data_IF_276765460698
#
_entry.id   IF_276765460698
#
_cell.length_a   1.000
_cell.length_b   1.000
_cell.length_c   1.000
_cell.angle_alpha   90.00
_cell.angle_beta   90.00
_cell.angle_gamma   90.00
#
_symmetry.space_group_name_H-M   'P 1'
#
loop_
_entity.id
_entity.type
_entity.pdbx_description
1 polymer ?
#
# COMPACT_ATOMS: atom_id res chain seq x y z
N UNK A 1 20.50 -7.45 22.99
CA UNK A 1 19.66 -7.11 23.72
C UNK A 1 19.54 -5.42 23.83
N UNK A 2 17.88 -5.03 23.22
CA UNK A 2 17.40 -3.75 22.56
C UNK A 2 15.95 -3.82 23.86
N UNK A 3 16.33 -2.80 24.87
CA UNK A 3 14.86 -2.72 25.06
C UNK A 3 13.27 -2.20 24.60
N UNK A 4 12.66 -2.75 24.33
CA UNK A 4 11.68 -2.57 23.09
C UNK A 4 10.00 -1.84 23.37
N UNK A 5 9.91 -2.41 24.94
CA UNK A 5 8.98 -2.02 25.87
C UNK A 5 8.77 -1.67 27.17
N UNK A 6 8.11 -0.38 27.51
CA UNK A 6 8.39 -0.08 29.46
C UNK A 6 6.94 0.29 29.77
N UNK A 7 6.80 -0.34 30.65
CA UNK A 7 4.93 0.50 31.58
C UNK A 7 5.28 0.46 32.85
N UNK A 8 5.29 1.82 33.39
CA UNK A 8 5.37 1.95 34.76
C UNK A 8 4.29 2.75 35.41
N UNK A 9 3.82 2.24 36.67
CA UNK A 9 2.63 2.79 37.19
C UNK A 9 2.66 3.11 38.83
N UNK A 10 2.08 3.62 39.38
CA UNK A 10 2.13 3.73 41.59
C UNK A 10 1.04 3.16 41.31
N UNK A 11 0.63 2.39 42.34
CA UNK A 11 -0.30 1.48 42.72
C UNK A 11 -0.81 1.97 44.02
N UNK A 12 -1.92 1.82 44.52
CA UNK A 12 -2.56 2.01 45.95
C UNK A 12 -2.81 0.88 46.97
N UNK A 13 -2.90 -0.55 46.22
CA UNK A 13 -3.08 -1.93 46.55
C UNK A 13 -2.27 -2.21 47.96
N UNK A 14 -2.84 -2.48 49.18
CA UNK A 14 -2.39 -2.71 50.33
C UNK A 14 -1.61 -4.35 50.00
N UNK A 15 -1.99 -5.06 49.43
CA UNK A 15 -1.27 -6.57 49.02
C UNK A 15 -0.76 -6.59 47.67
N UNK A 16 0.24 -5.62 47.18
CA UNK A 16 0.56 -5.55 45.42
C UNK A 16 1.80 -6.83 45.18
N UNK A 17 2.66 -6.72 46.32
CA UNK A 17 2.97 -8.01 45.97
C UNK A 17 2.97 -9.40 45.63
N UNK A 18 1.81 -9.47 46.45
CA UNK A 18 1.05 -11.07 46.54
C UNK A 18 0.19 -10.92 45.01
N UNK A 19 -0.73 -9.84 44.90
CA UNK A 19 -0.87 -9.84 43.69
C UNK A 19 -0.39 -10.06 42.16
N UNK A 20 0.78 -9.53 42.85
CA UNK A 20 1.91 -9.18 41.37
C UNK A 20 2.10 -10.81 40.66
N UNK A 21 3.01 -11.16 42.02
CA UNK A 21 3.40 -12.69 42.05
C UNK A 21 2.19 -13.64 41.40
N UNK A 22 1.11 -13.36 42.01
CA UNK A 22 0.03 -14.65 41.69
C UNK A 22 0.14 -14.25 39.82
N UNK A 23 -0.41 -12.87 39.51
CA UNK A 23 -0.57 -12.47 38.08
C UNK A 23 0.62 -12.62 37.36
N UNK A 24 1.58 -12.94 37.60
CA UNK A 24 2.72 -13.22 37.02
C UNK A 24 3.17 -14.79 36.68
N UNK A 25 2.89 -15.66 38.05
CA UNK A 25 2.81 -17.15 37.64
C UNK A 25 1.86 -17.11 37.02
N UNK A 26 0.48 -16.69 37.17
CA UNK A 26 -0.36 -17.16 36.26
C UNK A 26 -0.51 -17.09 34.72
N UNK A 27 0.14 -16.26 34.33
CA UNK A 27 0.77 -15.46 33.15
C UNK A 27 2.01 -16.38 32.60
N UNK A 28 2.89 -16.76 33.27
CA UNK A 28 4.08 -17.74 32.96
C UNK A 28 3.51 -18.82 32.39
N UNK A 29 2.59 -19.37 32.96
CA UNK A 29 2.21 -20.66 33.46
C UNK A 29 3.11 -21.67 33.76
N UNK A 30 3.49 -22.81 33.02
CA UNK A 30 4.84 -23.72 33.57
C UNK A 30 6.05 -23.42 32.72
N UNK A 31 6.33 -22.10 32.61
CA UNK A 31 7.89 -21.18 32.07
C UNK A 31 8.06 -21.04 33.38
N UNK A 32 9.58 -21.92 33.31
CA UNK A 32 10.70 -21.30 34.27
C UNK A 32 10.73 -19.55 34.35
N UNK A 33 10.74 -19.14 35.37
CA UNK A 33 11.12 -17.59 35.92
C UNK A 33 12.22 -17.49 37.07
N UNK A 34 13.00 -16.27 37.19
CA UNK A 34 13.73 -16.30 38.47
C UNK A 34 13.06 -15.21 39.03
N UNK A 35 12.97 -15.17 40.58
CA UNK A 35 12.78 -14.69 41.44
C UNK A 35 13.46 -14.03 42.46
N UNK A 36 13.74 -12.58 41.94
CA UNK A 36 15.17 -12.02 42.90
C UNK A 36 14.23 -10.94 43.64
N UNK A 37 14.95 -11.35 45.33
CA UNK A 37 14.31 -10.22 46.20
C UNK A 37 15.39 -9.52 46.80
N UNK A 38 15.66 -8.23 46.54
CA UNK A 38 16.41 -7.48 47.81
C UNK A 38 15.53 -6.17 48.57
N UNK A 39 16.14 -6.04 49.82
CA UNK A 39 15.90 -4.89 50.73
C UNK A 39 16.77 -4.59 51.25
N UNK A 40 16.49 -3.07 51.77
CA UNK A 40 17.15 -2.30 53.20
C UNK A 40 16.28 -1.90 54.06
N UNK A 41 16.25 -1.09 54.99
CA UNK A 41 15.37 -0.62 56.43
C UNK A 41 14.13 0.09 55.39
N UNK A 42 14.46 0.72 54.31
CA UNK A 42 13.33 1.46 53.58
C UNK A 42 12.81 1.19 52.50
N UNK A 43 13.32 -0.23 51.88
CA UNK A 43 12.52 -0.31 50.59
C UNK A 43 12.91 -1.59 50.55
N UNK A 44 11.86 -2.09 49.76
CA UNK A 44 11.83 -3.71 49.44
C UNK A 44 11.44 -3.84 47.60
N UNK A 45 12.37 -5.00 47.03
CA UNK A 45 12.02 -4.87 45.78
C UNK A 45 12.40 -6.37 45.38
N UNK A 46 11.29 -6.45 44.33
CA UNK A 46 11.09 -7.95 44.15
C UNK A 46 11.43 -7.89 42.51
N UNK A 47 11.97 -8.54 41.95
CA UNK A 47 12.33 -8.61 40.60
C UNK A 47 11.89 -10.49 40.12
N UNK A 48 10.81 -10.14 39.24
CA UNK A 48 10.43 -11.25 38.40
C UNK A 48 11.02 -11.72 36.88
N UNK A 49 11.77 -12.33 36.53
CA UNK A 49 12.50 -12.70 35.59
C UNK A 49 11.76 -14.10 34.47
N UNK A 50 11.31 -13.81 33.20
CA UNK A 50 10.87 -15.17 32.20
C UNK A 50 11.60 -14.40 30.78
N UNK A 51 12.22 -15.46 30.21
CA UNK A 51 12.63 -15.78 29.05
C UNK A 51 11.77 -15.97 28.01
N UNK A 52 11.20 -16.00 27.39
CA UNK A 52 10.91 -16.41 26.40
C UNK A 52 11.13 -17.13 25.10
N UNK A 53 10.68 -18.32 24.43
CA UNK A 53 11.24 -19.07 23.64
C UNK A 53 11.22 -18.12 22.36
N UNK A 54 10.81 -17.21 21.99
CA UNK A 54 11.10 -16.30 20.97
C UNK A 54 12.40 -15.59 21.15
N UNK A 55 12.77 -15.16 22.37
CA UNK A 55 14.32 -14.66 22.10
C UNK A 55 13.93 -13.22 23.43
N UNK A 56 12.40 -12.86 23.65
CA UNK A 56 12.23 -11.79 24.17
C UNK A 56 12.24 -11.99 26.15
N UNK A 57 13.00 -11.64 26.50
CA UNK A 57 13.07 -11.06 28.33
C UNK A 57 12.13 -10.03 28.13
N UNK A 58 11.26 -10.66 29.54
CA UNK A 58 10.45 -9.81 29.93
C UNK A 58 10.64 -9.52 31.70
N UNK A 59 11.10 -8.60 32.25
CA UNK A 59 11.88 -8.48 33.67
C UNK A 59 10.15 -7.51 34.14
N UNK A 60 9.58 -7.91 35.00
CA UNK A 60 9.02 -7.00 36.02
C UNK A 60 9.12 -6.89 37.37
N UNK A 61 8.79 -5.63 37.76
CA UNK A 61 9.79 -5.61 39.24
C UNK A 61 8.71 -4.68 39.90
N UNK A 62 8.44 -4.87 41.27
CA UNK A 62 7.84 -4.09 41.98
C UNK A 62 8.96 -3.72 43.37
N UNK A 63 8.20 -2.45 43.32
CA UNK A 63 9.46 -1.52 44.35
C UNK A 63 8.45 -0.59 45.00
N UNK A 64 8.44 -0.94 46.46
CA UNK A 64 7.83 -0.45 47.79
C UNK A 64 8.91 0.46 48.64
N UNK A 65 8.57 1.47 49.06
CA UNK A 65 9.11 2.20 49.86
C UNK A 65 8.00 3.50 50.46
N UNK A 66 7.88 3.23 51.84
CA UNK A 66 7.52 4.13 52.70
C UNK A 66 5.69 3.40 52.20
N UNK A 67 5.14 4.91 51.73
CA UNK A 67 3.81 4.91 51.38
C UNK A 67 3.91 4.62 49.95
N UNK A 68 4.57 4.51 48.59
CA UNK A 68 4.70 4.49 47.43
C UNK A 68 4.83 3.11 47.05
N UNK A 69 3.70 2.50 46.10
CA UNK A 69 4.41 1.26 45.58
C UNK A 69 4.56 1.68 44.07
N UNK A 70 5.90 0.93 43.19
CA UNK A 70 5.71 1.45 41.70
C UNK A 70 5.78 -0.21 41.35
N UNK A 71 4.86 -0.36 40.21
CA UNK A 71 5.01 -1.61 39.33
C UNK A 71 5.69 -1.38 38.19
N UNK A 72 6.79 -1.80 37.77
CA UNK A 72 7.39 -1.49 36.58
C UNK A 72 7.90 -2.90 35.42
N UNK A 73 7.28 -2.95 34.20
CA UNK A 73 7.39 -3.89 33.27
C UNK A 73 8.58 -3.36 32.10
N UNK A 74 9.39 -4.24 31.93
CA UNK A 74 10.51 -3.94 30.95
C UNK A 74 10.54 -4.87 30.00
N UNK A 75 10.57 -5.41 28.64
CA UNK A 75 10.92 -6.08 27.45
C UNK A 75 11.92 -5.51 26.74
N UNK A 76 12.59 -6.42 26.86
CA UNK A 76 14.11 -6.87 25.97
C UNK A 76 13.96 -7.77 24.94
N UNK A 77 14.06 -7.29 23.78
CA UNK A 77 14.39 -8.47 22.88
C UNK A 77 15.91 -9.31 22.34
N UNK A 78 16.51 -10.19 22.68
CA UNK A 78 17.41 -10.67 22.41
C UNK A 78 18.32 -10.56 21.06
N UNK A 79 17.10 -11.23 20.13
CA UNK A 79 17.42 -11.17 18.70
C UNK A 79 17.56 -10.16 17.72
N UNK A 80 17.54 -9.00 18.04
CA UNK A 80 17.60 -7.52 17.17
C UNK A 80 16.90 -7.74 16.35
N UNK A 81 15.92 -8.54 16.10
CA UNK A 81 14.78 -8.79 14.86
C UNK A 81 13.59 -7.76 15.25
N UNK A 82 13.60 -6.65 14.06
CA UNK A 82 12.84 -5.15 14.42
C UNK A 82 11.05 -5.65 14.64
N UNK A 83 10.93 -6.94 14.53
CA UNK A 83 9.21 -7.95 14.54
C UNK A 83 8.72 -7.72 16.02
N UNK A 84 8.02 -6.41 16.38
CA UNK A 84 7.23 -6.42 17.30
C UNK A 84 6.22 -7.32 17.64
N UNK A 85 5.92 -8.27 16.85
CA UNK A 85 4.79 -9.53 16.45
C UNK A 85 4.98 -10.12 18.41
N UNK A 86 6.10 -9.93 18.99
CA UNK A 86 6.49 -11.05 20.33
C UNK A 86 5.89 -10.02 21.33
N UNK A 87 5.36 -8.66 21.15
CA UNK A 87 4.87 -8.26 22.40
C UNK A 87 3.53 -8.05 22.30
N UNK A 88 2.93 -8.46 21.68
CA UNK A 88 1.27 -9.34 23.04
C UNK A 88 1.41 -9.94 24.21
N UNK A 89 2.29 -10.86 24.20
CA UNK A 89 1.85 -11.60 25.30
C UNK A 89 2.53 -10.57 26.62
N UNK A 90 3.70 -9.80 26.62
CA UNK A 90 3.95 -9.08 28.05
C UNK A 90 2.82 -7.84 27.74
N UNK A 91 2.21 -7.58 26.88
CA UNK A 91 0.93 -6.16 26.96
C UNK A 91 0.15 -7.22 27.59
N UNK A 92 -0.78 -8.17 27.80
CA UNK A 92 -1.66 -9.20 28.23
C UNK A 92 -1.25 -9.13 29.37
N UNK A 93 0.40 -9.27 30.05
CA UNK A 93 0.18 -9.30 31.80
C UNK A 93 0.39 -7.99 31.90
N UNK A 94 0.72 -6.73 31.27
CA UNK A 94 -0.13 -5.69 31.60
C UNK A 94 -1.12 -5.49 31.68
N UNK A 95 -2.04 -5.88 31.36
CA UNK A 95 -3.46 -5.37 30.90
C UNK A 95 -4.06 -6.67 32.19
N UNK A 96 -3.68 -7.44 32.79
CA UNK A 96 -3.65 -8.75 33.30
C UNK A 96 -3.37 -7.82 35.06
N UNK A 97 -2.41 -7.43 35.03
CA UNK A 97 -1.97 -6.49 36.15
C UNK A 97 -3.07 -5.39 36.68
N UNK A 98 -3.20 -4.31 35.62
CA UNK A 98 -3.97 -3.33 36.15
C UNK A 98 -5.64 -3.69 35.96
N UNK A 99 -5.90 -4.68 35.74
CA UNK A 99 -7.43 -5.47 35.99
C UNK A 99 -7.45 -6.21 37.28
N UNK A 100 -6.25 -6.24 37.45
CA UNK A 100 -6.09 -7.04 38.97
C UNK A 100 -6.25 -6.26 40.07
N UNK A 101 -5.74 -4.94 40.01
CA UNK A 101 -5.71 -3.16 40.68
C UNK A 101 -6.68 -3.42 40.58
N UNK A 102 -7.33 -3.14 39.53
CA UNK A 102 -8.95 -2.38 40.10
C UNK A 102 -9.66 -3.29 40.65
N UNK A 103 -9.45 -4.40 40.02
CA UNK A 103 -10.74 -5.18 41.04
C UNK A 103 -10.14 -5.31 42.68
N UNK A 104 -9.16 -5.21 43.11
CA UNK A 104 -8.91 -5.08 44.31
C UNK A 104 -8.53 -3.96 45.18
N UNK A 105 -9.44 -2.59 44.24
CA UNK A 105 -9.40 -1.45 45.02
C UNK A 105 -8.42 -0.57 44.65
N UNK A 106 -6.97 -1.29 44.17
CA UNK A 106 -6.11 -0.57 43.44
C UNK A 106 -6.28 0.69 42.53
N UNK A 107 -5.58 2.08 42.60
CA UNK A 107 -5.88 2.97 41.87
C UNK A 107 -3.99 3.12 41.10
N UNK A 108 -4.50 2.58 40.04
CA UNK A 108 -2.94 2.24 39.24
C UNK A 108 -3.15 3.51 38.03
N UNK A 109 -2.06 4.58 37.92
CA UNK A 109 -1.73 5.61 37.80
C UNK A 109 -0.41 5.73 37.49
N UNK A 110 -0.40 6.93 36.70
CA UNK A 110 0.83 7.26 36.63
C UNK A 110 1.16 9.06 36.14
N UNK A 111 2.17 9.31 37.11
CA UNK A 111 1.80 10.86 37.92
C UNK A 111 0.10 11.30 38.18
N UNK A 112 0.29 12.02 37.58
CA UNK A 112 -1.64 12.87 37.90
C UNK A 112 -2.54 12.00 37.05
N UNK A 113 -2.24 11.18 35.83
CA UNK A 113 -3.20 10.37 35.17
C UNK A 113 -3.62 8.78 35.58
N UNK A 114 -4.70 8.74 35.68
CA UNK A 114 -5.62 7.47 35.95
C UNK A 114 -5.18 6.36 35.04
N UNK A 115 -5.29 5.09 34.97
CA UNK A 115 -5.44 4.60 33.96
C UNK A 115 -6.96 4.23 33.98
N UNK A 116 -7.76 3.71 32.79
CA UNK A 116 -8.50 3.07 32.37
C UNK A 116 -9.28 2.54 30.99
N UNK A 117 -8.71 1.61 31.76
CA UNK A 117 -8.88 -0.13 30.36
C UNK A 117 -10.36 0.38 29.59
N UNK A 118 -11.21 0.48 30.62
CA UNK A 118 -12.86 0.57 29.98
C UNK A 118 -12.74 2.20 28.90
N UNK A 119 -13.30 2.27 27.68
CA UNK A 119 -13.77 3.71 27.02
C UNK A 119 -14.34 4.71 27.73
N UNK A 120 -13.82 5.40 28.14
CA UNK A 120 -14.97 6.58 28.84
C UNK A 120 -15.93 7.16 28.23
N UNK A 121 -17.54 6.99 28.60
CA UNK A 121 -18.54 7.84 27.88
C UNK A 121 -18.45 8.66 26.91
N UNK A 122 -18.51 9.19 25.86
CA UNK A 122 -18.33 10.75 24.91
C UNK A 122 -19.27 11.49 25.66
N UNK A 123 -19.07 11.83 26.68
CA UNK A 123 -19.97 12.89 27.51
C UNK A 123 -19.02 14.86 27.81
N UNK A 124 -19.98 15.12 27.52
CA UNK A 124 -19.12 16.59 27.39
C UNK A 124 -17.75 17.12 28.40
N UNK A 125 -18.52 16.08 29.77
CA UNK A 125 -17.22 16.29 30.94
C UNK A 125 -15.86 15.79 30.80
N UNK A 126 -16.52 14.72 30.17
CA UNK A 126 -14.70 13.61 29.38
C UNK A 126 -14.43 13.99 27.97
N UNK A 127 -14.70 14.64 27.36
CA UNK A 127 -14.56 15.17 26.18
C UNK A 127 -13.48 16.22 26.51
N UNK A 128 -14.05 17.33 27.48
CA UNK A 128 -13.89 18.62 28.04
C UNK A 128 -11.65 18.44 28.78
N UNK A 129 -12.10 17.26 29.47
CA UNK A 129 -11.13 16.70 30.66
C UNK A 129 -9.87 16.24 29.70
N UNK A 130 -10.61 15.47 28.47
CA UNK A 130 -8.95 14.79 27.55
C UNK A 130 -8.90 16.01 26.87
N UNK A 131 -9.38 17.10 26.28
CA UNK A 131 -8.56 18.32 25.95
C UNK A 131 -7.96 18.76 26.51
N UNK A 132 -8.22 19.34 27.45
CA UNK A 132 -7.11 19.58 28.93
C UNK A 132 -5.96 19.22 29.17
N UNK A 133 -6.03 17.89 29.10
CA UNK A 133 -5.00 16.64 29.38
C UNK A 133 -4.52 16.96 28.07
N UNK A 134 -4.75 17.11 26.58
CA UNK A 134 -4.14 17.15 26.04
C UNK A 134 -3.10 18.31 25.63
N UNK A 135 -3.70 19.58 26.23
CA UNK A 135 -3.04 20.41 26.44
C UNK A 135 -1.84 20.61 27.70
N UNK A 136 -2.16 19.71 28.64
CA UNK A 136 -0.94 19.81 29.89
C UNK A 136 0.10 19.11 29.13
N UNK A 137 1.15 20.43 29.67
CA UNK A 137 2.73 20.43 29.23
C UNK A 137 3.26 19.19 29.95
N UNK A 138 2.76 18.76 31.37
CA UNK A 138 3.28 17.73 32.03
C UNK A 138 2.33 16.34 32.12
N UNK A 139 1.72 16.14 30.61
CA UNK A 139 1.03 14.82 30.55
C UNK A 139 2.40 13.28 30.05
N UNK A 140 1.95 12.40 31.39
CA UNK A 140 2.67 11.37 31.19
C UNK A 140 2.34 9.91 30.84
N UNK A 141 1.52 10.31 29.98
CA UNK A 141 1.30 9.01 29.19
C UNK A 141 0.29 9.67 27.46
N UNK A 142 0.48 8.92 26.39
CA UNK A 142 -0.61 9.47 25.17
C UNK A 142 -1.95 9.52 25.30
N UNK A 143 -2.59 9.84 24.64
CA UNK A 143 -3.78 10.05 24.53
C UNK A 143 -3.95 9.47 22.75
N UNK A 144 -5.10 8.48 22.77
CA UNK A 144 -5.67 8.08 21.23
C UNK A 144 -6.77 8.86 21.10
N UNK A 145 -7.33 9.29 20.30
CA UNK A 145 -8.40 9.90 19.93
C UNK A 145 -8.75 8.62 18.36
N UNK A 146 -10.14 8.27 18.68
CA UNK A 146 -10.66 7.00 17.60
C UNK A 146 -12.09 7.87 17.51
N UNK A 147 -12.02 8.07 16.11
CA UNK A 147 -12.91 8.95 15.77
C UNK A 147 -14.11 7.66 15.29
N UNK A 148 -15.69 7.78 15.29
CA UNK A 148 -16.75 6.92 14.59
C UNK A 148 -16.39 6.94 12.86
N UNK A 149 -16.38 5.94 12.08
CA UNK A 149 -16.64 6.31 10.42
C UNK A 149 -18.06 6.08 10.13
N UNK A 150 -18.51 7.32 9.85
CA UNK A 150 -20.15 7.08 9.62
C UNK A 150 -20.27 5.92 8.31
N UNK A 151 -19.55 5.76 7.39
CA UNK A 151 -19.36 5.04 6.33
C UNK A 151 -18.96 2.82 6.66
N UNK A 152 -18.79 2.96 7.67
CA UNK A 152 -18.28 1.64 8.57
C UNK A 152 -19.53 1.23 9.51
N UNK A 153 -19.33 0.19 9.78
CA UNK A 153 -20.28 -0.33 10.98
C UNK A 153 -20.16 0.09 12.45
N UNK A 154 -20.43 0.76 13.00
CA UNK A 154 -20.12 1.75 14.32
C UNK A 154 -19.73 0.33 15.56
N UNK A 155 -20.10 -0.86 15.13
CA UNK A 155 -20.01 -1.55 15.87
C UNK A 155 -18.09 -2.45 15.72
N UNK A 156 -17.78 -2.18 14.20
CA UNK A 156 -16.46 -3.02 14.61
C UNK A 156 -15.60 -1.72 15.02
N UNK A 157 -16.28 -0.41 14.72
CA UNK A 157 -14.91 0.90 15.52
C UNK A 157 -15.19 0.72 16.80
N UNK A 158 -15.68 0.55 17.45
CA UNK A 158 -16.03 0.48 18.90
C UNK A 158 -15.11 -0.74 19.43
N UNK A 159 -15.31 -2.17 18.89
CA UNK A 159 -14.49 -3.20 19.11
C UNK A 159 -12.99 -2.95 18.70
N UNK A 160 -12.52 -2.45 17.92
CA UNK A 160 -11.01 -1.60 17.57
C UNK A 160 -10.75 -0.36 18.92
N UNK A 161 -11.54 0.25 19.17
CA UNK A 161 -11.40 0.75 20.15
C UNK A 161 -11.23 0.39 21.04
N UNK A 162 -12.16 -0.54 21.67
CA UNK A 162 -11.37 -1.15 22.85
C UNK A 162 -10.78 -2.23 22.67
N UNK A 163 -10.40 -3.09 21.82
CA UNK A 163 -8.73 -3.33 21.51
C UNK A 163 -7.81 -2.77 21.68
N UNK A 164 -7.84 -1.21 21.01
CA UNK A 164 -6.67 -0.82 21.16
C UNK A 164 -6.65 0.52 23.00
N UNK A 165 -7.31 0.32 23.56
CA UNK A 165 -7.66 0.65 25.18
C UNK A 165 -6.81 -0.32 25.86
N UNK A 166 -7.83 -2.05 25.80
CA UNK A 166 -7.00 -2.95 26.51
C UNK A 166 -5.58 -2.92 25.77
N UNK A 167 -5.14 -2.72 24.85
CA UNK A 167 -4.19 -3.47 24.36
C UNK A 167 -2.40 -2.25 24.84
N UNK A 168 -3.34 -1.17 25.12
CA UNK A 168 -2.50 -0.16 25.43
C UNK A 168 -2.76 0.78 26.71
N UNK A 169 -3.26 -0.16 27.55
CA UNK A 169 -3.69 -0.13 29.62
C UNK A 169 -1.89 -0.11 29.96
N UNK A 170 -1.92 1.25 30.34
CA UNK A 170 -1.03 1.39 31.14
C UNK A 170 0.29 2.62 31.06
N UNK A 171 0.29 2.70 29.15
CA UNK A 171 0.69 3.64 28.44
C UNK A 171 -0.09 4.69 27.55
N UNK A 172 -1.35 4.33 27.49
CA UNK A 172 -2.18 5.68 26.91
C UNK A 172 -3.28 5.13 27.31
N UNK A 173 -4.62 6.65 27.32
CA UNK A 173 -5.58 6.51 27.40
C UNK A 173 -5.94 6.70 26.00
N UNK A 174 -7.30 6.01 25.77
CA UNK A 174 -8.06 5.82 24.58
C UNK A 174 -9.50 6.89 24.52
N UNK A 175 -9.97 7.69 23.87
CA UNK A 175 -10.81 8.53 23.55
C UNK A 175 -11.73 8.06 22.31
N UNK A 176 -12.52 7.56 22.58
CA UNK A 176 -13.93 7.32 21.58
C UNK A 176 -14.72 8.17 21.19
N UNK A 177 -14.78 8.67 19.99
CA UNK A 177 -15.42 9.78 19.50
C UNK A 177 -16.63 9.52 18.61
N UNK A 178 -17.78 9.42 19.36
CA UNK A 178 -19.15 8.79 18.36
C UNK A 178 -19.44 10.49 17.55
N UNK A 179 -20.31 10.40 16.61
CA UNK A 179 -20.97 12.01 15.77
C UNK A 179 -20.77 12.95 16.56
N UNK A 180 -21.73 12.97 18.05
CA UNK A 180 -21.59 14.05 18.78
C UNK A 180 -20.68 14.64 19.21
N UNK A 181 -19.43 13.80 19.71
CA UNK A 181 -18.51 13.87 20.67
C UNK A 181 -17.53 14.78 19.45
N UNK A 182 -17.50 14.25 17.88
CA UNK A 182 -16.54 14.49 17.02
C UNK A 182 -16.78 16.10 16.99
N UNK A 183 -17.49 16.09 16.46
CA UNK A 183 -17.91 17.71 16.44
C UNK A 183 -17.73 18.66 17.75
N UNK A 184 -17.64 18.30 18.99
CA UNK A 184 -17.75 19.02 20.27
C UNK A 184 -16.29 19.04 20.19
N UNK A 185 -15.32 18.08 19.99
CA UNK A 185 -14.07 17.65 20.41
C UNK A 185 -13.36 18.51 19.13
N UNK A 186 -13.73 18.28 17.80
CA UNK A 186 -13.58 19.63 16.94
C UNK A 186 -12.81 21.09 17.35
N UNK A 187 -14.18 21.43 18.30
CA UNK A 187 -14.77 22.76 18.53
C UNK A 187 -13.25 23.18 19.66
N UNK A 188 -13.04 22.49 20.45
CA UNK A 188 -12.56 22.52 21.54
C UNK A 188 -10.74 22.52 21.24
N UNK A 189 -10.49 21.61 20.49
CA UNK A 189 -9.05 21.24 20.22
C UNK A 189 -8.39 22.46 19.55
N UNK A 190 -9.08 22.34 18.12
CA UNK A 190 -9.33 23.18 17.19
C UNK A 190 -8.54 23.16 15.82
N UNK A 191 -8.77 23.56 14.91
CA UNK A 191 -8.43 23.50 13.41
C UNK A 191 -7.14 22.21 13.02
N UNK A 192 -6.12 22.33 14.00
CA UNK A 192 -4.52 22.22 13.66
C UNK A 192 -4.47 20.48 14.59
N UNK A 193 -5.32 20.24 15.37
CA UNK A 193 -5.40 19.08 16.17
C UNK A 193 -6.61 18.07 15.63
N UNK A 194 -7.51 18.91 14.92
CA UNK A 194 -8.95 18.08 14.90
C UNK A 194 -8.71 16.27 14.09
N UNK A 195 -9.54 15.88 14.13
CA UNK A 195 -9.80 14.60 13.61
C UNK A 195 -11.26 14.61 12.65
N UNK A 196 -10.88 13.72 11.32
CA UNK A 196 -12.22 13.53 10.31
C UNK A 196 -12.53 12.29 11.05
N UNK A 197 -13.60 12.34 10.77
CA UNK A 197 -14.82 11.25 10.86
C UNK A 197 -13.92 9.99 10.04
N UNK A 198 -14.26 8.60 11.21
CA UNK A 198 -13.27 7.29 10.77
C UNK A 198 -11.56 7.68 11.20
N UNK A 199 -10.84 8.82 11.37
CA UNK A 199 -9.75 8.55 11.84
C UNK A 199 -9.24 8.38 13.24
N UNK A 200 -7.87 7.77 13.26
CA UNK A 200 -7.44 7.69 14.63
C UNK A 200 -6.17 8.55 14.39
N UNK A 201 -5.90 9.68 15.80
CA UNK A 201 -5.39 10.47 15.86
C UNK A 201 -4.20 10.23 17.23
N UNK A 202 -2.74 10.23 17.46
CA UNK A 202 -2.50 10.28 18.56
C UNK A 202 -1.65 11.15 19.56
N UNK A 203 -1.79 11.60 20.42
CA UNK A 203 -1.07 12.70 20.96
C UNK A 203 -0.05 11.83 22.34
N UNK A 204 1.44 12.16 21.84
CA UNK A 204 2.16 11.01 22.78
C UNK A 204 2.29 12.23 24.22
N UNK A 205 2.78 11.61 25.28
CA UNK A 205 3.34 12.62 26.32
C UNK A 205 4.10 13.21 25.87
N UNK A 206 3.54 14.31 27.18
CA UNK A 206 4.04 15.33 26.73
C UNK A 206 5.43 15.77 27.46
N UNK A 207 6.57 16.74 27.03
CA UNK A 207 7.77 16.78 27.73
C UNK A 207 7.99 17.81 27.93
N UNK A 208 8.12 18.77 29.31
CA UNK A 208 8.00 20.32 29.10
C UNK A 208 9.79 20.67 28.81
N UNK A 209 10.48 19.89 28.63
CA UNK A 209 12.00 20.35 28.01
C UNK A 209 11.95 19.98 26.82
N UNK A 210 11.38 19.52 25.94
CA UNK A 210 10.82 19.46 24.09
C UNK A 210 10.27 20.00 23.96
N UNK A 211 9.89 20.41 22.81
CA UNK A 211 8.72 21.29 21.88
C UNK A 211 8.82 19.69 21.45
N UNK A 212 8.02 18.81 21.97
CA UNK A 212 7.21 17.57 21.87
C UNK A 212 6.36 17.73 20.64
N UNK A 213 6.23 17.10 19.35
CA UNK A 213 4.99 17.35 18.04
C UNK A 213 3.59 17.00 19.31
N UNK A 214 2.84 17.92 19.22
CA UNK A 214 1.95 17.95 20.24
C UNK A 214 0.97 17.02 20.06
N UNK A 215 0.54 16.28 19.00
CA UNK A 215 -0.03 15.30 18.15
C UNK A 215 0.67 14.74 16.72
N UNK A 216 1.02 13.60 16.59
CA UNK A 216 1.23 12.96 15.59
C UNK A 216 0.00 13.23 14.30
N UNK A 217 0.58 12.43 13.09
CA UNK A 217 -0.21 12.26 12.03
C UNK A 217 -1.48 11.73 12.15
N UNK A 218 -2.61 11.95 12.14
CA UNK A 218 -3.69 11.42 11.87
C UNK A 218 -3.51 10.09 11.14
N UNK A 219 -4.00 8.88 11.31
CA UNK A 219 -4.22 7.79 10.47
C UNK A 219 -5.37 7.58 9.59
N UNK A 220 -5.83 8.06 8.50
CA UNK A 220 -6.81 7.99 7.48
C UNK A 220 -7.75 7.13 7.80
N UNK A 221 -8.88 7.55 7.44
CA UNK A 221 -9.99 6.45 7.43
C UNK A 221 -10.19 5.56 6.58
N UNK A 222 -9.44 5.66 5.43
CA UNK A 222 -9.39 5.06 4.45
C UNK A 222 -8.40 3.29 4.88
N UNK A 223 -7.60 4.19 5.27
CA UNK A 223 -6.72 3.10 5.78
C UNK A 223 -6.85 2.21 7.05
N UNK A 224 -7.68 2.96 8.29
CA UNK A 224 -8.62 2.08 8.96
C UNK A 224 -9.44 0.70 8.27
N UNK A 225 -10.17 1.05 7.27
CA UNK A 225 -11.12 0.44 6.33
C UNK A 225 -10.60 -0.43 5.88
N UNK A 226 -9.64 -0.46 5.47
CA UNK A 226 -8.88 -1.63 4.79
C UNK A 226 -7.80 -2.41 5.01
N UNK A 227 -7.43 -1.85 5.99
CA UNK A 227 -6.26 -2.58 7.00
C UNK A 227 -7.03 -3.70 8.09
N UNK A 228 -5.59 -4.29 8.05
CA UNK A 228 -6.42 -5.31 9.60
C UNK A 228 -5.97 -4.81 10.67
N UNK A 229 -6.63 -5.25 11.42
CA UNK A 229 -6.06 -4.68 13.40
C UNK A 229 -4.79 -5.14 13.13
N UNK A 230 -3.73 -5.57 13.35
CA UNK A 230 -2.58 -5.89 13.79
C UNK A 230 -1.66 -4.75 12.78
N UNK A 231 -2.13 -4.48 11.64
CA UNK A 231 -1.34 -3.31 11.20
C UNK A 231 -1.77 -2.11 11.71
N UNK A 232 -3.10 -1.40 11.88
CA UNK A 232 -3.03 -0.22 12.84
C UNK A 232 -2.46 -0.41 14.58
N UNK A 233 -2.68 -1.68 15.09
CA UNK A 233 -2.02 -2.08 16.31
C UNK A 233 -0.28 -1.94 16.02
N UNK A 234 0.21 -2.16 15.13
CA UNK A 234 1.57 -2.09 14.91
C UNK A 234 2.07 -0.46 14.39
N UNK A 235 1.43 0.44 13.76
CA UNK A 235 0.98 1.72 13.41
C UNK A 235 1.17 2.33 14.94
N UNK A 236 -0.06 2.13 16.13
CA UNK A 236 -0.33 2.79 16.69
C UNK A 236 1.09 2.74 17.76
N UNK A 237 1.43 1.12 17.52
CA UNK A 237 2.68 1.07 18.58
C UNK A 237 4.20 2.04 18.36
N UNK A 238 4.34 1.86 17.13
CA UNK A 238 5.50 2.61 16.69
C UNK A 238 5.49 4.08 16.75
N UNK A 239 4.42 4.82 17.09
CA UNK A 239 4.24 6.19 17.28
C UNK A 239 4.51 6.21 18.53
N UNK A 240 3.79 5.52 19.45
CA UNK A 240 4.18 5.53 21.16
C UNK A 240 5.53 5.21 21.59
N UNK A 241 6.11 3.72 21.13
CA UNK A 241 7.19 3.62 21.43
C UNK A 241 8.09 4.31 21.97
N UNK A 242 8.77 5.22 20.86
CA UNK A 242 9.95 6.54 21.33
C UNK A 242 9.55 6.84 22.74
N UNK A 243 8.46 7.73 22.55
CA UNK A 243 8.05 8.18 23.65
C UNK A 243 8.39 7.56 25.09
N UNK A 244 7.79 6.33 25.16
CA UNK A 244 7.52 5.25 26.01
C UNK A 244 8.98 5.02 26.31
N UNK A 245 9.91 5.06 25.62
CA UNK A 245 11.62 4.38 25.97
C UNK A 245 12.44 5.66 26.05
N UNK A 246 11.71 6.96 26.40
CA UNK A 246 12.46 7.75 26.10
C UNK A 246 11.99 8.22 27.45
N UNK A 247 11.57 8.22 28.47
CA UNK A 247 10.90 8.38 29.55
C UNK A 247 11.99 8.23 30.75
N UNK A 248 12.16 9.08 31.45
CA UNK A 248 13.51 8.78 32.69
C UNK A 248 12.42 8.14 33.69
N UNK A 249 12.84 7.27 34.62
CA UNK A 249 12.65 6.19 35.50
C UNK A 249 12.49 7.53 37.05
N UNK A 250 11.92 7.40 37.56
CA UNK A 250 11.74 7.68 38.61
C UNK A 250 13.01 7.62 39.61
N UNK A 251 13.29 8.53 40.40
CA UNK A 251 14.15 8.73 41.35
C UNK A 251 14.52 7.10 42.07
N UNK A 252 12.93 6.56 42.85
CA UNK A 252 12.77 5.26 43.32
C UNK A 252 13.27 4.61 42.19
N UNK A 253 12.79 4.17 41.04
CA UNK A 253 13.36 3.12 40.09
C UNK A 253 15.13 2.97 40.04
N UNK A 254 15.45 4.12 40.02
CA UNK A 254 16.79 4.52 40.24
C UNK A 254 17.57 3.66 41.03
N UNK A 255 17.09 3.96 42.31
CA UNK A 255 17.59 3.34 43.60
C UNK A 255 16.94 1.68 43.80
N UNK A 256 16.29 1.42 43.45
CA UNK A 256 15.97 0.65 43.27
C UNK A 256 16.86 -0.43 42.47
N UNK A 257 17.40 -0.24 41.20
CA UNK A 257 18.14 -0.66 39.88
C UNK A 257 19.57 -0.83 40.63
N UNK A 258 20.12 0.13 41.69
CA UNK A 258 21.24 0.51 42.26
C UNK A 258 21.77 -0.61 43.47
N UNK A 259 20.58 -0.66 44.19
CA UNK A 259 20.14 -1.69 45.03
C UNK A 259 20.03 -3.52 44.54
N UNK A 260 19.61 -3.65 43.72
CA UNK A 260 19.39 -4.82 42.50
C UNK A 260 20.94 -4.96 41.97
N UNK A 261 21.63 -4.21 41.61
CA UNK A 261 23.02 -4.62 41.25
C UNK A 261 24.39 -4.42 42.51
N UNK A 262 23.94 -4.27 43.35
CA UNK A 262 25.05 -4.19 44.86
C UNK A 262 26.04 -3.26 44.22
N UNK A 263 25.06 -1.90 44.16
CA UNK A 263 26.38 -0.91 44.03
C UNK A 263 26.26 -0.15 45.91
N UNK A 264 25.38 -0.66 47.07
CA UNK A 264 25.21 -0.41 48.16
C UNK A 264 26.04 -1.27 49.04
N UNK A 265 26.69 -2.04 48.64
CA UNK A 265 27.56 -3.24 49.75
C UNK A 265 28.38 -1.98 51.11
N UNK A 266 27.57 -2.47 52.03
CA UNK A 266 28.69 -1.45 53.28
C UNK A 266 29.77 -1.82 53.45
N UNK A 267 30.31 -2.73 53.22
CA UNK A 267 31.42 -3.09 53.30
C UNK A 267 32.90 -2.90 52.95
N UNK A 268 32.62 -2.13 51.27
CA UNK A 268 33.65 -1.17 50.39
C UNK A 268 33.33 -0.21 50.23
N UNK A 269 33.16 0.81 50.99
CA UNK A 269 32.78 2.34 50.27
C UNK A 269 33.41 2.58 49.14
N UNK A 270 34.79 2.44 49.00
CA UNK A 270 35.10 3.60 47.73
C UNK A 270 34.88 2.40 46.42
N UNK A 271 34.58 1.32 46.57
CA UNK A 271 34.33 0.71 45.33
C UNK A 271 32.89 1.37 45.28
N UNK A 272 31.99 1.22 46.29
CA UNK A 272 30.70 1.69 45.57
C UNK A 272 30.58 3.29 45.43
N UNK A 273 32.06 4.34 45.75
CA UNK A 273 31.61 5.56 45.23
C UNK A 273 31.95 5.60 43.64
N UNK A 274 32.87 4.65 43.19
CA UNK A 274 33.35 4.87 41.79
C UNK A 274 32.49 4.49 40.79
N UNK A 275 31.78 2.89 41.30
CA UNK A 275 30.55 2.45 40.68
C UNK A 275 29.43 3.37 40.65
N UNK A 276 28.77 4.03 41.92
CA UNK A 276 28.03 5.16 41.81
C UNK A 276 28.57 6.37 40.82
N UNK A 277 29.43 6.76 40.62
CA UNK A 277 30.28 7.88 39.46
C UNK A 277 29.91 7.54 37.90
N UNK A 278 30.61 6.20 37.97
CA UNK A 278 30.14 5.64 36.67
C UNK A 278 29.12 5.05 36.16
N UNK A 279 27.46 4.35 37.00
CA UNK A 279 26.41 4.23 37.14
C UNK A 279 25.80 6.02 36.89
N UNK A 280 26.01 6.86 37.31
CA UNK A 280 25.60 8.70 36.46
C UNK A 280 26.15 8.56 35.75
N UNK A 281 27.56 8.38 35.23
CA UNK A 281 28.24 9.00 34.04
C UNK A 281 27.06 8.25 32.57
N UNK A 282 26.66 7.01 32.93
CA UNK A 282 26.01 5.90 32.47
C UNK A 282 24.69 6.34 32.03
N UNK A 283 24.23 6.56 33.11
CA UNK A 283 22.97 7.15 33.37
C UNK A 283 23.08 8.99 32.11
N UNK A 284 23.35 9.87 32.38
CA UNK A 284 23.46 10.81 31.75
C UNK A 284 23.98 10.30 30.51
N UNK A 285 24.90 9.66 29.51
CA UNK A 285 24.79 9.15 28.40
C UNK A 285 23.64 8.06 28.11
N UNK A 286 23.17 7.62 28.77
CA UNK A 286 21.92 7.00 28.22
C UNK A 286 20.67 7.64 28.27
N UNK A 287 20.60 8.93 29.07
CA UNK A 287 19.74 10.06 28.16
C UNK A 287 19.82 10.83 26.87
N UNK A 288 20.85 10.60 26.90
CA UNK A 288 21.94 11.45 26.02
C UNK A 288 21.29 10.35 24.05
N UNK A 289 21.71 9.42 24.50
CA UNK A 289 21.00 8.06 23.49
C UNK A 289 19.61 8.14 23.21
N UNK A 290 19.07 8.19 24.71
CA UNK A 290 17.27 8.47 24.39
C UNK A 290 17.12 9.40 23.68
N UNK A 291 17.57 10.35 23.93
CA UNK A 291 17.07 11.70 23.10
C UNK A 291 17.16 11.56 21.55
N UNK A 292 18.76 11.16 21.25
CA UNK A 292 19.05 11.07 20.02
C UNK A 292 18.25 9.87 19.42
N UNK A 293 17.76 8.77 20.13
CA UNK A 293 16.80 7.90 19.12
C UNK A 293 15.65 8.31 18.84
N UNK A 294 14.76 9.48 19.94
CA UNK A 294 13.67 9.86 19.25
C UNK A 294 13.49 11.17 18.44
N UNK A 295 14.55 11.48 18.50
CA UNK A 295 14.93 12.61 17.04
C UNK A 295 15.09 11.61 16.23
N UNK A 296 15.98 10.77 15.92
CA UNK A 296 15.80 9.77 14.59
C UNK A 296 14.68 9.03 14.26
N UNK A 297 14.21 8.81 15.47
CA UNK A 297 12.36 8.23 14.80
C UNK A 297 11.31 9.24 14.26
N UNK A 298 11.21 10.22 15.14
CA UNK A 298 10.69 11.33 14.58
C UNK A 298 11.26 11.46 12.87
N UNK A 299 12.21 11.74 12.39
CA UNK A 299 12.62 11.71 11.17
C UNK A 299 12.48 10.72 9.95
N UNK A 300 12.32 9.38 10.79
CA UNK A 300 11.96 8.00 10.30
C UNK A 300 10.42 8.21 10.01
N UNK A 301 9.53 9.02 10.81
CA UNK A 301 8.14 8.59 10.81
C UNK A 301 7.96 9.72 9.72
N UNK A 302 8.51 11.37 9.70
CA UNK A 302 8.46 12.12 8.18
C UNK A 302 8.84 11.21 7.00
N UNK A 303 9.96 10.38 7.45
CA UNK A 303 10.45 9.73 5.56
C UNK A 303 9.95 8.64 5.62
N UNK A 304 8.82 8.15 6.19
CA UNK A 304 7.97 6.99 5.74
C UNK A 304 6.87 7.39 5.26
N UNK A 305 6.46 8.87 6.03
CA UNK A 305 5.07 9.42 5.63
C UNK A 305 5.59 10.30 3.75
N UNK A 306 6.63 10.26 3.67
CA UNK A 306 7.09 10.77 2.34
C UNK A 306 6.74 9.74 0.93
N UNK A 307 7.34 8.44 1.90
CA UNK A 307 7.10 7.40 0.53
C UNK A 307 5.91 6.84 0.84
N UNK A 308 5.06 6.76 1.96
CA UNK A 308 3.78 6.50 1.56
C UNK A 308 2.84 7.60 -0.02
N UNK A 309 3.08 8.62 0.38
CA UNK A 309 2.91 9.66 -0.46
C UNK A 309 3.18 9.69 -2.31
N UNK A 310 4.39 9.24 -2.05
CA UNK A 310 5.19 8.69 -3.20
C UNK A 310 4.48 7.69 -3.84
N UNK A 311 4.67 6.52 -3.18
CA UNK A 311 3.89 5.14 -3.56
C UNK A 311 2.11 5.51 -4.23
N UNK A 312 1.42 6.43 -3.29
CA UNK A 312 0.41 6.80 -3.72
C UNK A 312 0.38 7.84 -5.30
N UNK A 313 1.64 8.36 -5.33
CA UNK A 313 1.54 8.98 -6.76
C UNK A 313 1.99 8.05 -7.80
N UNK A 314 2.66 7.44 -7.46
CA UNK A 314 3.11 6.21 -8.73
C UNK A 314 1.60 5.20 -9.23
N UNK A 315 0.97 5.26 -8.25
CA UNK A 315 -0.01 4.16 -8.24
C UNK A 315 -1.05 5.26 -9.28
N UNK A 316 -1.57 6.35 -9.05
CA UNK A 316 -1.74 7.43 -9.89
C UNK A 316 -1.48 7.59 -11.21
N UNK A 317 0.21 7.76 -11.00
CA UNK A 317 0.50 7.48 -12.53
C UNK A 317 0.34 6.26 -13.12
N UNK A 318 0.70 5.36 -13.01
CA UNK A 318 0.17 3.97 -13.23
C UNK A 318 -1.33 3.75 -13.79
N UNK A 319 -2.33 4.46 -13.33
CA UNK A 319 -3.48 4.66 -13.60
C UNK A 319 -3.71 5.47 -15.04
N UNK A 320 -2.98 6.23 -14.84
CA UNK A 320 -3.17 7.31 -16.04
C UNK A 320 -2.32 6.77 -17.17
N UNK A 321 -1.22 5.89 -16.94
CA UNK A 321 -0.47 5.52 -18.39
C UNK A 321 -1.45 4.26 -19.07
N UNK A 322 -2.23 3.63 -18.09
CA UNK A 322 -2.96 2.22 -18.08
C UNK A 322 -4.21 3.49 -19.72
N UNK A 323 -4.68 4.07 -18.46
CA UNK A 323 -6.06 4.82 -19.56
C UNK A 323 -5.39 5.51 -21.12
N UNK A 324 -4.16 6.28 -20.69
CA UNK A 324 -3.44 6.88 -21.90
C UNK A 324 -3.44 5.54 -23.12
N UNK A 325 -2.94 4.35 -22.69
CA UNK A 325 -2.13 3.44 -23.73
C UNK A 325 -3.58 2.49 -24.43
N UNK A 326 -4.60 2.81 -23.32
CA UNK A 326 -5.98 2.29 -23.78
C UNK A 326 -6.51 3.14 -24.98
N UNK A 327 -6.56 4.43 -24.48
CA UNK A 327 -6.89 5.57 -25.57
C UNK A 327 -6.43 5.32 -26.92
N UNK A 328 -5.13 4.97 -26.74
CA UNK A 328 -4.02 5.18 -27.87
C UNK A 328 -4.51 3.89 -28.70
N UNK A 329 -4.81 2.72 -28.12
CA UNK A 329 -5.08 1.42 -28.96
C UNK A 329 -6.61 1.81 -29.75
N UNK A 330 -7.44 1.91 -28.72
CA UNK A 330 -8.92 2.46 -28.95
C UNK A 330 -8.80 3.39 -30.53
N UNK A 331 -7.25 4.23 -30.47
CA UNK A 331 -7.61 5.35 -31.69
C UNK A 331 -6.66 4.55 -33.24
N UNK A 332 -5.79 3.97 -32.62
CA UNK A 332 -5.60 2.95 -33.74
C UNK A 332 -6.32 2.11 -34.31
N UNK A 333 -6.94 1.36 -34.12
CA UNK A 333 -8.07 0.29 -34.09
C UNK A 333 -9.23 1.39 -34.56
N UNK A 334 -9.48 2.44 -34.60
CA UNK A 334 -10.79 3.35 -35.10
C UNK A 334 -9.95 3.62 -36.69
N UNK A 335 -8.64 4.03 -36.72
CA UNK A 335 -7.84 4.78 -38.16
C UNK A 335 -7.82 3.60 -39.09
N UNK A 336 -7.17 2.26 -38.15
CA UNK A 336 -7.03 0.92 -39.32
C UNK A 336 -9.01 0.94 -39.83
N UNK A 337 -9.75 0.85 -38.91
CA UNK A 337 -11.15 0.34 -39.13
C UNK A 337 -11.86 1.60 -40.67
N UNK A 338 -11.34 2.83 -40.10
CA UNK A 338 -11.36 3.67 -41.26
C UNK A 338 -10.61 3.51 -42.56
N UNK A 339 -9.58 3.24 -42.30
CA UNK A 339 -8.83 2.93 -43.54
C UNK A 339 -9.29 1.63 -44.49
N UNK A 340 -9.55 0.63 -43.66
CA UNK A 340 -9.74 -0.55 -44.22
C UNK A 340 -11.45 -0.31 -44.93
N UNK A 341 -12.36 0.42 -44.16
CA UNK A 341 -13.81 0.79 -44.98
C UNK A 341 -13.44 1.98 -46.51
N UNK A 342 -12.35 2.79 -46.07
CA UNK A 342 -11.79 3.44 -47.60
C UNK A 342 -11.61 3.06 -48.30
N UNK A 343 -10.88 1.61 -48.06
CA UNK A 343 -10.17 0.60 -49.48
C UNK A 343 -11.09 0.26 -49.92
N UNK A 344 -12.09 -0.90 -48.72
CA UNK A 344 -13.32 -1.11 -49.60
C UNK A 344 -14.04 -0.17 -50.56
N UNK A 345 -14.47 0.61 -49.81
CA UNK A 345 -15.46 1.78 -50.97
C UNK A 345 -14.27 2.22 -52.35
N UNK A 346 -13.17 2.07 -51.77
CA UNK A 346 -12.47 2.17 -53.39
C UNK A 346 -12.86 1.44 -54.49
N UNK A 347 -12.03 0.16 -53.56
CA UNK A 347 -12.35 -1.23 -54.74
C UNK A 347 -13.94 -1.49 -55.17
N UNK A 348 -15.15 -1.22 -54.31
CA UNK A 348 -16.49 -1.14 -54.68
C UNK A 348 -16.44 -0.56 -55.90
N UNK A 349 -16.37 0.95 -55.81
CA UNK A 349 -16.43 1.68 -56.87
C UNK A 349 -15.70 0.99 -58.20
N UNK A 350 -14.55 1.03 -57.98
CA UNK A 350 -13.53 0.79 -59.34
C UNK A 350 -14.17 -0.67 -60.00
N UNK A 351 -15.01 -1.63 -59.36
CA UNK A 351 -15.68 -2.53 -59.91
C UNK A 351 -16.94 -2.36 -60.71
N UNK A 352 -17.45 -1.34 -60.15
CA UNK A 352 -18.96 -0.50 -61.04
C UNK A 352 -18.05 -0.32 -61.68
N UNK A 353 -17.20 0.73 -61.59
CA UNK A 353 -16.73 1.63 -62.87
C UNK A 353 -16.09 0.40 -63.97
N UNK A 354 -15.28 -0.83 -63.71
CA UNK A 354 -15.29 -1.50 -64.87
C UNK A 354 -16.65 -2.32 -65.24
N UNK A 355 -17.42 -2.68 -64.52
CA UNK A 355 -18.81 -3.37 -64.96
C UNK A 355 -19.44 -2.23 -65.89
N UNK A 356 -19.84 -1.27 -65.60
CA UNK A 356 -20.18 -0.09 -66.06
C UNK A 356 -19.53 -0.12 -67.53
N UNK A 357 -18.70 0.10 -67.53
CA UNK A 357 -17.47 0.24 -68.90
C UNK A 357 -17.52 -1.30 -69.74
N UNK A 358 -17.68 -2.41 -69.46
CA UNK A 358 -18.13 -3.25 -70.18
C UNK A 358 -19.24 -3.25 -70.53
N UNK A 359 -20.35 -3.08 -69.82
CA UNK A 359 -22.29 -3.03 -70.02
C UNK A 359 -21.94 -2.43 -71.62
N UNK A 360 -21.39 -0.96 -71.77
CA UNK A 360 -21.34 -0.09 -72.10
C UNK A 360 -20.29 0.10 -73.56
N UNK A 361 -19.89 -0.77 -73.40
CA UNK A 361 -19.09 -0.63 -74.21
C UNK A 361 -18.02 0.50 -75.11
N UNK A 362 -17.46 1.08 -73.58
CA UNK A 362 -16.79 2.11 -73.76
C UNK A 362 -14.91 1.99 -74.15
N UNK A 363 -14.87 2.01 -75.59
CA UNK A 363 -13.72 1.80 -75.34
C UNK A 363 -12.73 2.66 -75.16
N UNK A 364 -12.55 3.65 -75.07
CA UNK A 364 -11.45 5.05 -74.06
C UNK A 364 -11.33 3.99 -72.85
N UNK A 365 -12.03 3.19 -72.08
CA UNK A 365 -11.60 2.87 -70.45
C UNK A 365 -10.52 1.67 -70.30
N UNK A 366 -10.74 0.98 -71.39
CA UNK A 366 -9.79 0.04 -71.59
C UNK A 366 -8.15 0.33 -71.72
N UNK A 367 -8.14 1.54 -72.65
CA UNK A 367 -6.53 1.97 -72.98
C UNK A 367 -5.98 2.93 -71.50
N UNK A 368 -7.38 3.62 -70.79
CA UNK A 368 -6.77 4.51 -69.64
C UNK A 368 -6.84 3.35 -68.40
N UNK A 369 -7.39 2.79 -68.57
CA UNK A 369 -7.63 1.59 -66.93
C UNK A 369 -6.18 0.63 -67.69
N UNK A 370 -5.54 0.46 -68.81
CA UNK A 370 -4.55 -0.67 -68.78
C UNK A 370 -2.88 0.86 -68.22
N UNK A 371 -2.87 2.13 -69.00
CA UNK A 371 -2.17 3.20 -68.79
C UNK A 371 -1.24 3.06 -67.29
N UNK A 372 -2.65 2.48 -66.13
CA UNK A 372 -2.66 2.81 -64.77
C UNK A 372 -1.75 1.26 -64.36
N UNK A 373 -1.17 0.25 -65.05
CA UNK A 373 -0.64 -1.08 -64.56
C UNK A 373 0.55 -0.76 -64.61
N UNK A 374 1.57 -1.06 -63.69
CA UNK A 374 2.98 -0.55 -64.00
C UNK A 374 4.02 -2.71 -63.66
N UNK A 375 3.31 -3.62 -63.23
CA UNK A 375 4.10 -4.91 -63.48
C UNK A 375 2.76 -5.83 -63.51
N UNK A 376 3.35 -6.91 -63.68
CA UNK A 376 2.48 -8.25 -63.93
C UNK A 376 1.74 -8.77 -62.53
N UNK A 377 2.54 -8.50 -61.23
CA UNK A 377 1.47 -8.64 -60.44
C UNK A 377 0.36 -7.77 -60.24
N UNK A 378 0.65 -6.75 -60.63
CA UNK A 378 -0.44 -5.76 -60.01
C UNK A 378 -1.37 -6.12 -60.94
N UNK A 379 -1.65 -6.83 -62.36
CA UNK A 379 -2.52 -7.13 -63.37
C UNK A 379 -2.89 -7.98 -62.51
N UNK A 380 -2.22 -9.49 -62.03
CA UNK A 380 -2.77 -10.14 -61.51
C UNK A 380 -3.69 -10.01 -60.13
N UNK A 381 -3.08 -9.15 -59.49
CA UNK A 381 -3.55 -8.62 -58.07
C UNK A 381 -5.15 -8.13 -58.25
N UNK A 382 -5.26 -7.08 -58.97
CA UNK A 382 -6.10 -6.55 -60.14
C UNK A 382 -6.99 -7.64 -60.36
N UNK A 383 -6.94 -8.52 -61.15
CA UNK A 383 -7.48 -9.45 -62.03
C UNK A 383 -8.40 -9.91 -60.62
N UNK A 384 -7.63 -10.52 -60.04
CA UNK A 384 -8.54 -11.46 -58.60
C UNK A 384 -9.50 -10.50 -58.22
N UNK A 385 -9.05 -9.51 -57.85
CA UNK A 385 -10.25 -8.75 -56.99
C UNK A 385 -11.03 -7.93 -57.20
N UNK A 386 -11.08 -7.76 -58.75
CA UNK A 386 -11.91 -6.35 -59.67
C UNK A 386 -12.97 -7.44 -60.54
N UNK A 387 -12.30 -8.78 -61.05
CA UNK A 387 -13.41 -9.47 -62.02
C UNK A 387 -13.97 -10.04 -60.83
N UNK A 388 -15.28 -10.60 -61.78
CA UNK A 388 -16.42 -11.27 -61.38
C UNK A 388 -16.25 -12.40 -62.04
N UNK A 389 -15.98 -12.69 -63.32
CA UNK A 389 -16.00 -13.69 -64.03
C UNK A 389 -14.93 -14.66 -64.73
N UNK A 390 -14.09 -13.88 -64.25
CA UNK A 390 -12.79 -14.57 -64.74
C UNK A 390 -11.88 -14.77 -63.24
N UNK A 391 -12.06 -16.16 -62.95
CA UNK A 391 -11.04 -17.03 -62.20
C UNK A 391 -9.61 -17.05 -62.31
N UNK A 392 -9.05 -16.06 -61.67
CA UNK A 392 -7.33 -16.07 -61.88
C UNK A 392 -7.03 -17.18 -60.52
N UNK A 393 -6.26 -17.98 -60.49
CA UNK A 393 -5.72 -18.76 -59.41
C UNK A 393 -4.65 -18.22 -58.55
N UNK A 394 -4.28 -19.45 -57.38
CA UNK A 394 -4.14 -17.90 -56.41
C UNK A 394 -2.52 -18.07 -56.57
N UNK A 395 -2.08 -19.72 -57.45
CA UNK A 395 -0.53 -19.72 -57.42
C UNK A 395 -0.53 -20.11 -59.10
N UNK A 396 -0.63 -18.50 -59.88
CA UNK A 396 -0.01 -18.18 -61.43
C UNK A 396 1.04 -18.82 -61.46
N UNK A 397 2.33 -18.36 -60.99
CA UNK A 397 3.36 -18.55 -61.31
C UNK A 397 4.33 -18.40 -59.57
N UNK A 398 5.49 -19.39 -59.35
CA UNK A 398 6.46 -19.21 -58.22
C UNK A 398 7.58 -18.60 -59.15
N UNK A 399 7.78 -17.93 -60.13
CA UNK A 399 8.65 -17.00 -60.73
C UNK A 399 7.82 -15.64 -60.77
N UNK A 400 7.10 -15.17 -60.11
CA UNK A 400 5.76 -13.68 -60.21
C UNK A 400 7.20 -12.34 -60.32
N UNK A 401 7.88 -12.74 -59.09
CA UNK A 401 9.37 -11.60 -59.18
C UNK A 401 9.97 -11.64 -60.26
N UNK A 402 10.29 -12.40 -60.97
CA UNK A 402 11.29 -12.59 -61.54
C UNK A 402 10.59 -11.89 -63.27
N UNK A 403 9.23 -11.87 -63.32
CA UNK A 403 8.72 -11.31 -64.51
C UNK A 403 8.32 -9.97 -64.22
N UNK A 404 8.28 -9.67 -63.04
CA UNK A 404 8.07 -7.95 -62.44
C UNK A 404 9.55 -7.52 -62.25
N UNK A 405 11.06 -7.99 -62.05
CA UNK A 405 12.19 -7.33 -62.64
C UNK A 405 12.84 -7.29 -63.72
N UNK A 406 11.84 -7.39 -64.83
CA UNK A 406 12.27 -7.26 -66.20
C UNK A 406 11.86 -6.25 -66.91
N UNK A 407 12.84 -5.79 -67.84
CA UNK A 407 12.60 -4.58 -68.19
C UNK A 407 11.21 -3.88 -68.73
N UNK A 408 10.73 -5.74 -69.28
CA UNK A 408 9.10 -5.67 -69.58
C UNK A 408 8.19 -5.74 -69.16
N UNK A 409 8.17 -5.84 -67.69
CA UNK A 409 7.17 -6.28 -66.91
C UNK A 409 5.91 -4.91 -66.80
N UNK A 410 6.08 -3.56 -67.06
CA UNK A 410 5.44 -2.82 -67.24
C UNK A 410 4.22 -3.22 -68.82
N UNK A 411 4.76 -3.96 -69.78
CA UNK A 411 4.32 -3.89 -71.17
C UNK A 411 3.78 -5.10 -70.90
N UNK A 412 4.27 -6.35 -70.41
CA UNK A 412 3.28 -7.61 -70.19
C UNK A 412 2.30 -7.61 -68.90
N UNK A 413 2.00 -6.49 -67.95
CA UNK A 413 1.35 -6.78 -67.10
C UNK A 413 0.33 -5.90 -67.47
N UNK A 414 0.43 -4.71 -68.25
CA UNK A 414 -0.69 -3.79 -68.97
C UNK A 414 -1.10 -4.97 -70.48
N UNK A 415 -0.46 -5.91 -71.10
CA UNK A 415 -1.15 -7.24 -72.04
C UNK A 415 -1.76 -8.15 -71.19
N UNK A 416 -1.40 -8.25 -70.12
CA UNK A 416 -2.15 -9.19 -69.28
C UNK A 416 -3.66 -8.68 -68.82
N UNK A 417 -3.39 -7.53 -68.51
CA UNK A 417 -4.88 -6.84 -67.81
C UNK A 417 -6.09 -6.75 -68.96
N UNK A 418 -5.31 -6.46 -69.91
CA UNK A 418 -6.10 -6.19 -71.71
C UNK A 418 -6.73 -7.85 -71.73
N UNK A 419 -5.90 -9.10 -71.55
CA UNK A 419 -6.97 -9.80 -71.92
C UNK A 419 -7.71 -10.57 -70.82
N UNK A 420 -7.63 -10.15 -69.45
CA UNK A 420 -8.63 -10.23 -68.48
C UNK A 420 -9.36 -9.61 -68.78
N UNK A 421 -9.54 -8.18 -68.83
CA UNK A 421 -10.78 -7.39 -69.34
C UNK A 421 -11.61 -8.42 -70.53
N UNK A 422 -10.70 -8.60 -71.83
CA UNK A 422 -11.61 -9.23 -72.60
C UNK A 422 -11.86 -10.30 -72.38
N UNK A 423 -11.71 -11.14 -71.78
CA UNK A 423 -12.09 -12.52 -70.63
C UNK A 423 -13.31 -12.46 -70.57
N UNK A 424 -13.47 -10.94 -68.81
CA UNK A 424 -14.56 -10.81 -68.26
C UNK A 424 -15.42 -10.43 -69.35
N UNK A 425 -15.14 -9.37 -70.63
CA UNK A 425 -16.21 -8.80 -71.56
C UNK A 425 -17.00 -10.14 -72.51
N UNK A 426 -15.80 -11.02 -72.74
CA UNK A 426 -16.52 -12.45 -73.22
C UNK A 426 -17.98 -13.22 -72.56
N UNK A 427 -17.03 -13.86 -70.82
CA UNK A 427 -17.95 -14.11 -70.11
C UNK A 427 -19.60 -13.53 -69.89
N UNK A 428 -19.50 -11.86 -70.14
CA UNK A 428 -20.87 -11.15 -69.83
C UNK A 428 -21.59 -11.47 -71.03
N UNK A 429 -20.82 -11.34 -72.52
CA UNK A 429 -21.50 -11.07 -73.38
C UNK A 429 -22.60 -12.73 -73.44
N UNK A 430 -22.65 -13.32 -73.15
CA UNK A 430 -22.98 -14.71 -73.55
C UNK A 430 -22.71 -15.05 -74.82
N UNK A 431 -21.71 -14.65 -75.70
CA UNK A 431 -22.09 -15.11 -76.84
C UNK A 431 -21.23 -17.07 -76.96
N UNK A 432 -22.49 -17.69 -78.15
CA UNK A 432 -22.52 -19.12 -77.81
C UNK A 432 -21.34 -19.64 -78.76
N UNK A 433 -20.60 -19.20 -79.22
CA UNK A 433 -18.81 -19.22 -80.06
C UNK A 433 -17.70 -19.38 -78.84
N UNK A 434 -16.48 -19.62 -79.42
CA UNK A 434 -15.78 -20.18 -78.56
C UNK A 434 -14.63 -18.35 -78.81
N UNK A 435 -14.08 -18.08 -77.27
CA UNK A 435 -12.99 -16.98 -77.47
C UNK A 435 -12.91 -16.04 -78.52
N UNK A 436 -11.93 -17.41 -79.31
CA UNK A 436 -11.63 -16.67 -80.62
C UNK A 436 -12.24 -16.36 -81.54
N UNK A 437 -13.35 -16.77 -81.76
CA UNK A 437 -14.40 -16.49 -82.66
C UNK A 437 -15.37 -14.75 -82.22
N UNK A 438 -15.40 -14.79 -80.47
CA UNK A 438 -15.89 -13.54 -80.16
C UNK A 438 -15.09 -12.36 -80.20
N UNK A 439 -13.77 -12.35 -80.56
CA UNK A 439 -12.37 -11.65 -80.59
C UNK A 439 -12.56 -11.04 -82.48
N UNK A 440 -12.93 -12.15 -83.07
CA UNK A 440 -12.45 -11.90 -84.47
C UNK A 440 -14.07 -11.22 -84.95
N UNK A 441 -14.67 -10.96 -84.28
CA UNK A 441 -16.28 -10.31 -84.27
C UNK A 441 -15.98 -8.95 -84.20
N UNK A 442 -15.06 -7.80 -83.63
CA UNK A 442 -14.44 -6.85 -83.31
C UNK A 442 -15.29 -6.16 -82.27
N UNK A 443 -15.78 -6.79 -81.26
CA UNK A 443 -15.77 -6.39 -80.22
C UNK A 443 -15.14 -5.15 -79.01
N UNK A 444 -15.39 -3.65 -78.67
CA UNK A 444 -14.40 -2.95 -78.11
C UNK A 444 -13.53 -3.96 -77.03
N UNK A 445 -13.39 -4.49 -76.20
CA UNK A 445 -12.80 -5.22 -75.73
C UNK A 445 -12.08 -6.64 -76.51
N UNK A 446 -12.52 -6.99 -77.19
CA UNK A 446 -11.59 -7.60 -78.04
C UNK A 446 -10.33 -7.65 -77.94
N UNK A 447 -9.22 -8.69 -78.25
CA UNK A 447 -8.08 -8.86 -77.92
C UNK A 447 -7.45 -10.07 -78.97
N UNK A 448 -6.86 -9.19 -79.97
CA UNK A 448 -6.16 -9.08 -80.95
C UNK A 448 -5.01 -10.20 -81.02
N UNK A 449 -4.21 -10.64 -80.81
CA UNK A 449 -3.16 -11.95 -80.52
C UNK A 449 -2.13 -11.38 -81.62
N UNK A 450 -2.27 -10.12 -82.38
CA UNK A 450 -1.07 -10.50 -83.55
C UNK A 450 -0.02 -10.61 -82.97
N UNK A 451 0.61 -10.94 -82.11
CA UNK A 451 1.70 -10.11 -81.33
C UNK A 451 2.22 -11.56 -80.57
N UNK A 452 1.60 -12.81 -80.12
CA UNK A 452 1.45 -13.69 -79.39
C UNK A 452 1.78 -15.36 -80.37
N UNK A 453 2.81 -15.28 -80.72
CA UNK A 453 2.92 -17.17 -81.54
C UNK A 453 2.65 -18.08 -80.37
N UNK A 454 1.50 -18.40 -79.77
CA UNK A 454 1.23 -19.73 -79.22
C UNK A 454 0.22 -20.51 -80.22
N UNK A 455 1.07 -21.65 -80.60
CA UNK A 455 -0.14 -22.61 -81.39
C UNK A 455 -0.08 -23.52 -80.33
N UNK A 456 -1.20 -24.18 -79.59
CA UNK A 456 -1.50 -25.43 -78.91
C UNK A 456 -1.27 -26.56 -80.07
N UNK A 457 -0.07 -27.49 -79.15
CA UNK A 457 -0.13 -28.64 -79.88
C UNK A 457 -0.62 -29.75 -79.85
#
# INVERSE_FOLDING_TARGET
>A
MELVYRVLWTDSQDDLFQAVEHAFQDWTGDVAHEVITVGDEESQIKEFRVKAQSGNRTTLRVVSQENEQIVWVDVENENHNSDLSGLEHPRELVTSLLKTSENFGGTPKRGKSEFHMLLPRPTDTNILHFVEEIFNSERPISIICIAQDPLHETRKTIEMARAIAEGYAGVSQVLFLDQGGLARFQNLVGSNYSLEPGELRIFPPADPEFRTVLAAPPIPASDIRKAKYELINRRVLRTIQPYILAQPLPDLCENALRLLRGFNDPLDREKSDRKNADFENLLAENQKLRYNFRDVSADLEHAIEEIENLQDQLAKKDIQRREAEEWWIQRADALEASQAESEKKRVEMEKRAISFALNESIQNFRDKETESITSVSEALAKGKQLLDHVKIAERVSTRLEDLDNNQRAKTWGRDIWKAFLAFEAYARSGYAGNFYQWCSSGNDFSWFSQSTALKES
#
